data_IF_016433780165
#
_entry.id   IF_016433780165
#
_cell.length_a   1.000
_cell.length_b   1.000
_cell.length_c   1.000
_cell.angle_alpha   90.00
_cell.angle_beta   90.00
_cell.angle_gamma   90.00
#
_symmetry.space_group_name_H-M   'P 1'
#
loop_
_entity.id
_entity.type
_entity.pdbx_description
1 polymer ?
#
# COMPACT_ATOMS: atom_id res chain seq x y z
N UNK A 1 6.45 0.30 -37.46
CA UNK A 1 7.19 1.27 -36.50
C UNK A 1 7.29 0.66 -35.43
N UNK A 2 8.51 0.41 -35.25
CA UNK A 2 8.97 -0.03 -33.76
C UNK A 2 8.92 1.11 -32.74
N UNK A 3 7.55 1.07 -31.27
CA UNK A 3 8.26 2.14 -30.44
C UNK A 3 9.24 1.38 -29.43
N UNK A 4 10.14 1.86 -29.01
CA UNK A 4 11.31 1.86 -28.52
C UNK A 4 11.18 2.31 -27.14
N UNK A 5 10.57 1.32 -26.22
CA UNK A 5 9.80 1.17 -25.37
C UNK A 5 11.48 1.91 -24.50
N UNK A 6 11.73 3.51 -23.68
CA UNK A 6 12.18 3.35 -22.91
C UNK A 6 12.20 3.06 -21.64
N UNK A 7 13.11 1.48 -21.61
CA UNK A 7 13.00 0.81 -20.17
C UNK A 7 13.84 2.22 -18.74
N UNK A 8 13.31 2.31 -17.75
CA UNK A 8 14.03 2.70 -16.70
C UNK A 8 14.55 1.48 -16.29
N UNK A 9 15.55 1.53 -15.67
CA UNK A 9 16.43 0.11 -15.24
C UNK A 9 16.90 1.45 -13.41
N UNK A 10 16.38 0.82 -12.68
CA UNK A 10 16.73 1.29 -11.24
C UNK A 10 18.03 0.20 -10.13
N UNK A 11 18.56 0.82 -9.68
CA UNK A 11 19.60 0.10 -9.17
C UNK A 11 19.86 0.42 -7.67
N UNK A 12 19.60 -0.81 -6.90
CA UNK A 12 20.09 -0.15 -5.59
C UNK A 12 21.27 0.16 -4.72
N UNK A 13 21.34 0.14 -3.68
CA UNK A 13 22.50 0.72 -3.05
C UNK A 13 23.96 0.44 -2.70
N UNK A 14 23.99 -1.55 -2.78
CA UNK A 14 25.23 -1.69 -2.80
C UNK A 14 25.83 -2.17 -3.96
N UNK A 15 25.48 -1.74 -4.98
CA UNK A 15 25.99 -1.83 -6.41
C UNK A 15 26.10 -0.77 -7.29
N UNK A 16 26.90 -0.26 -6.93
CA UNK A 16 26.93 1.39 -7.14
C UNK A 16 28.01 1.36 -8.51
N UNK A 17 28.98 0.69 -8.50
CA UNK A 17 29.77 0.74 -9.50
C UNK A 17 29.82 -0.01 -10.45
N UNK A 18 29.20 -1.09 -10.68
CA UNK A 18 29.12 -2.39 -11.47
C UNK A 18 27.53 -1.91 -12.30
N UNK A 19 26.93 -1.22 -12.05
CA UNK A 19 25.42 -0.93 -12.38
C UNK A 19 25.43 0.49 -12.85
N UNK A 20 25.87 0.90 -12.71
CA UNK A 20 26.62 2.48 -12.93
C UNK A 20 27.01 2.28 -14.56
N UNK A 21 28.20 1.36 -14.57
CA UNK A 21 29.02 0.83 -15.62
C UNK A 21 27.95 0.33 -16.81
N UNK A 22 27.13 -1.05 -16.14
CA UNK A 22 26.40 -1.67 -17.20
C UNK A 22 25.17 -1.53 -18.00
N UNK A 23 24.46 0.32 -17.06
CA UNK A 23 23.44 0.94 -17.52
C UNK A 23 24.00 1.99 -18.45
N UNK A 24 25.85 2.36 -18.61
CA UNK A 24 26.03 3.29 -19.24
C UNK A 24 26.44 2.22 -20.87
N UNK A 25 27.04 1.27 -20.36
CA UNK A 25 26.87 0.03 -21.62
C UNK A 25 26.07 -0.50 -22.51
N UNK A 26 24.57 -0.19 -21.49
CA UNK A 26 23.22 -0.32 -22.46
C UNK A 26 22.85 0.69 -22.96
N UNK A 27 22.96 1.98 -23.12
CA UNK A 27 22.86 3.00 -23.60
C UNK A 27 22.19 4.06 -22.62
N UNK A 28 22.31 4.07 -21.75
CA UNK A 28 21.80 4.95 -20.54
C UNK A 28 21.99 6.19 -20.80
N UNK A 29 21.48 7.48 -21.27
CA UNK A 29 21.80 8.56 -21.44
C UNK A 29 21.46 9.63 -20.51
N UNK A 30 21.08 9.14 -18.81
CA UNK A 30 21.28 9.83 -17.88
C UNK A 30 21.13 8.37 -16.77
N UNK A 31 21.95 9.09 -15.70
CA UNK A 31 22.08 8.22 -14.52
C UNK A 31 21.63 9.26 -13.18
N UNK A 32 20.35 8.61 -12.56
CA UNK A 32 20.39 9.11 -11.19
C UNK A 32 21.45 8.45 -9.92
N UNK A 33 22.00 9.14 -9.46
CA UNK A 33 22.95 8.62 -8.18
C UNK A 33 23.08 8.99 -6.81
N UNK A 34 23.77 9.23 -6.11
CA UNK A 34 23.51 9.47 -4.46
C UNK A 34 24.96 9.70 -4.49
N UNK A 35 26.01 9.20 -5.23
CA UNK A 35 27.26 9.27 -5.34
C UNK A 35 27.82 9.55 -7.15
N UNK A 36 28.41 10.43 -7.40
CA UNK A 36 29.46 10.38 -8.31
C UNK A 36 30.01 9.51 -8.45
N UNK A 37 30.73 8.49 -10.06
CA UNK A 37 31.23 7.24 -9.82
C UNK A 37 32.47 8.48 -10.61
N UNK A 38 33.68 7.68 -10.11
CA UNK A 38 35.07 8.21 -10.00
C UNK A 38 35.12 8.04 -11.55
N UNK A 39 35.05 7.31 -12.68
CA UNK A 39 34.66 7.26 -14.03
C UNK A 39 33.11 8.15 -14.40
N UNK A 40 33.32 9.20 -14.93
CA UNK A 40 32.35 9.71 -15.77
C UNK A 40 32.27 9.17 -17.54
N UNK A 41 31.25 8.77 -17.72
CA UNK A 41 31.03 8.78 -19.55
C UNK A 41 30.99 10.42 -19.94
N UNK A 42 31.31 11.02 -21.29
CA UNK A 42 30.88 12.53 -21.06
C UNK A 42 29.78 12.58 -21.96
N UNK A 43 29.21 11.36 -22.60
CA UNK A 43 27.81 11.48 -23.21
C UNK A 43 26.46 11.26 -21.96
N UNK A 44 26.96 10.92 -20.88
CA UNK A 44 25.65 10.75 -19.88
C UNK A 44 25.65 11.47 -18.99
N UNK A 45 24.45 12.39 -18.86
CA UNK A 45 23.94 13.17 -17.77
C UNK A 45 23.80 12.34 -16.27
N UNK A 46 24.83 12.86 -15.21
CA UNK A 46 24.77 12.36 -13.59
C UNK A 46 24.22 13.43 -13.40
N UNK A 47 22.77 12.78 -12.17
CA UNK A 47 22.41 13.74 -11.52
C UNK A 47 22.48 13.22 -10.33
N UNK A 48 22.85 14.22 -9.27
CA UNK A 48 22.89 13.89 -7.97
C UNK A 48 22.02 13.97 -6.77
N UNK A 49 21.58 12.71 -6.33
CA UNK A 49 20.24 13.25 -5.40
C UNK A 49 20.23 12.39 -3.84
N UNK A 50 20.00 13.34 -3.28
CA UNK A 50 20.00 12.40 -1.49
C UNK A 50 19.47 11.00 -1.30
N UNK A 51 18.15 10.55 -2.04
CA UNK A 51 18.15 9.16 -1.80
C UNK A 51 17.39 9.19 -3.21
N UNK A 52 17.87 7.83 -3.63
CA UNK A 52 18.07 7.36 -5.48
C UNK A 52 16.17 6.96 -5.16
N UNK A 53 15.70 6.20 -3.92
CA UNK A 53 14.82 5.38 -3.83
C UNK A 53 13.36 6.31 -3.66
N UNK A 54 13.43 7.09 -3.13
CA UNK A 54 12.81 8.77 -3.18
C UNK A 54 12.75 9.12 -4.46
N UNK A 55 13.55 9.38 -5.41
CA UNK A 55 13.92 9.90 -6.45
C UNK A 55 13.11 9.31 -7.35
N UNK A 56 13.59 8.06 -7.59
CA UNK A 56 12.92 6.94 -8.49
C UNK A 56 11.26 6.47 -7.96
N UNK A 57 10.87 7.17 -7.03
CA UNK A 57 9.48 6.86 -6.96
C UNK A 57 8.68 8.22 -7.40
N UNK A 58 9.48 9.42 -7.22
CA UNK A 58 8.86 10.45 -7.82
C UNK A 58 8.60 10.70 -9.45
N UNK A 59 10.31 10.26 -10.15
CA UNK A 59 9.86 10.16 -11.13
C UNK A 59 9.15 9.06 -12.00
N UNK A 60 9.08 8.10 -11.21
CA UNK A 60 7.69 7.22 -11.49
C UNK A 60 6.27 7.66 -11.19
N UNK A 61 6.52 7.86 -10.26
CA UNK A 61 4.75 9.42 -10.88
C UNK A 61 4.48 9.66 -11.64
N UNK A 62 5.43 10.45 -12.12
CA UNK A 62 5.63 11.88 -13.04
C UNK A 62 5.46 10.96 -14.03
N UNK A 63 6.48 10.00 -14.47
CA UNK A 63 6.70 9.22 -15.69
C UNK A 63 5.15 9.00 -16.41
N UNK A 64 4.41 8.17 -15.14
CA UNK A 64 2.97 7.57 -15.78
C UNK A 64 2.08 8.23 -15.10
N UNK A 65 2.34 9.65 -15.01
CA UNK A 65 0.82 10.75 -15.23
C UNK A 65 0.34 10.50 -13.93
N UNK A 66 1.03 10.30 -12.15
CA UNK A 66 0.38 10.32 -11.37
C UNK A 66 -0.96 9.53 -11.30
N UNK A 67 -0.74 8.65 -11.38
CA UNK A 67 -1.90 7.42 -12.09
C UNK A 67 -2.56 7.20 -10.47
N UNK A 68 -2.18 7.27 -9.53
CA UNK A 68 -2.68 7.18 -8.10
C UNK A 68 -3.71 8.66 -7.50
N UNK A 69 -3.97 9.70 -8.28
CA UNK A 69 -4.93 10.98 -8.21
C UNK A 69 -6.02 10.80 -9.26
N UNK A 70 -5.69 9.70 -10.02
CA UNK A 70 -7.38 9.07 -10.82
C UNK A 70 -7.69 8.01 -10.20
N UNK A 71 -7.16 7.24 -8.95
CA UNK A 71 -7.69 6.45 -8.33
C UNK A 71 -8.49 6.87 -6.99
N UNK A 72 -9.08 5.74 -6.54
CA UNK A 72 -9.95 5.83 -5.10
C UNK A 72 -8.69 5.16 -4.57
N UNK A 73 -7.66 5.86 -3.68
CA UNK A 73 -6.65 4.46 -3.46
C UNK A 73 -6.67 4.17 -1.91
N UNK A 74 -7.24 2.99 -1.53
CA UNK A 74 -6.94 2.99 -0.16
C UNK A 74 -5.81 1.95 -0.15
N UNK A 75 -4.91 2.25 1.04
CA UNK A 75 -4.27 1.43 1.23
C UNK A 75 -3.88 0.77 2.87
N UNK A 76 -3.75 -0.70 3.15
CA UNK A 76 -4.02 -1.28 4.72
C UNK A 76 -2.34 -2.12 5.10
N UNK A 77 -2.39 -1.03 6.43
CA UNK A 77 -0.92 -1.81 7.01
C UNK A 77 -1.12 -2.40 8.01
N UNK A 78 -0.53 -3.56 8.53
CA UNK A 78 -0.40 -4.17 10.00
C UNK A 78 0.12 -5.41 9.88
N UNK A 79 0.56 -5.99 10.72
CA UNK A 79 0.60 -7.45 10.83
C UNK A 79 0.30 -8.49 10.00
N UNK A 80 -1.53 -8.60 10.71
CA UNK A 80 -1.95 -9.79 10.07
C UNK A 80 -3.47 -8.99 9.42
N UNK A 81 -4.18 -10.00 8.62
CA UNK A 81 -5.30 -9.12 7.78
C UNK A 81 -5.38 -8.37 6.34
N UNK A 82 -4.43 -7.70 6.47
CA UNK A 82 -3.98 -7.14 5.32
C UNK A 82 -4.68 -7.59 3.77
N UNK A 83 -4.55 -8.67 3.40
CA UNK A 83 -4.69 -9.53 2.35
C UNK A 83 -6.16 -9.73 2.41
N UNK A 84 -6.70 -10.51 3.37
CA UNK A 84 -8.04 -10.71 3.50
C UNK A 84 -8.97 -9.41 3.43
N UNK A 85 -8.43 -8.12 4.08
CA UNK A 85 -9.58 -7.39 3.80
C UNK A 85 -8.86 -6.19 2.41
N UNK A 86 -8.16 -5.99 2.08
CA UNK A 86 -8.40 -5.90 0.28
C UNK A 86 -8.82 -6.44 -0.77
N UNK A 87 -8.38 -7.82 -0.20
CA UNK A 87 -9.49 -9.08 -1.19
C UNK A 87 -10.81 -8.63 -1.20
N UNK A 88 -11.62 -8.38 0.21
CA UNK A 88 -12.78 -8.89 0.76
C UNK A 88 -13.31 -6.97 0.24
N UNK A 89 -12.44 -6.08 0.24
CA UNK A 89 -13.21 -4.88 -0.40
C UNK A 89 -13.26 -5.20 -1.93
N UNK A 90 -12.00 -5.50 -2.31
CA UNK A 90 -12.12 -5.66 -3.81
C UNK A 90 -13.57 -6.59 -4.19
N UNK A 91 -13.64 -7.82 -3.75
CA UNK A 91 -14.85 -8.50 -3.95
C UNK A 91 -15.80 -7.82 -4.18
N UNK A 92 -16.42 -7.06 -2.57
CA UNK A 92 -17.35 -6.25 -2.52
C UNK A 92 -17.30 -5.19 -3.30
N UNK A 93 -16.65 -4.33 -4.32
CA UNK A 93 -16.75 -3.10 -4.27
C UNK A 93 -17.23 -3.94 -6.26
N UNK A 94 -16.00 -4.92 -6.56
CA UNK A 94 -16.71 -5.38 -8.12
C UNK A 94 -18.51 -5.76 -7.84
N UNK A 95 -18.89 -6.25 -6.59
CA UNK A 95 -20.18 -7.17 -6.24
C UNK A 95 -21.29 -5.79 -6.69
N UNK A 96 -20.59 -4.58 -6.46
CA UNK A 96 -21.42 -3.53 -6.19
C UNK A 96 -21.13 -2.82 -7.49
N UNK A 97 -20.58 -3.19 -8.73
CA UNK A 97 -20.32 -3.30 -10.01
C UNK A 97 -19.06 -1.90 -10.24
N UNK A 98 -18.44 -1.96 -10.07
CA UNK A 98 -17.39 -1.11 -9.69
C UNK A 98 -16.23 -1.87 -10.57
N UNK A 99 -15.40 -1.20 -11.00
CA UNK A 99 -14.01 -1.45 -12.04
C UNK A 99 -13.32 -1.37 -10.94
N UNK A 100 -11.99 -2.29 -10.70
CA UNK A 100 -11.52 -2.32 -8.90
C UNK A 100 -9.93 -2.73 -9.67
N UNK A 101 -9.32 -2.24 -8.89
CA UNK A 101 -7.52 -2.74 -8.91
C UNK A 101 -7.56 -3.23 -7.61
N UNK A 102 -6.74 -4.33 -7.57
CA UNK A 102 -5.82 -5.14 -6.55
C UNK A 102 -4.29 -5.31 -6.42
N UNK A 103 -3.86 -4.91 -5.18
CA UNK A 103 -2.39 -5.47 -5.34
C UNK A 103 -1.99 -6.06 -3.65
N UNK A 104 -1.92 -6.96 -4.01
CA UNK A 104 -1.93 -7.82 -2.75
C UNK A 104 -0.22 -8.91 -2.74
N UNK A 105 -0.04 -9.82 -1.38
CA UNK A 105 0.67 -10.82 -1.61
C UNK A 105 0.40 -11.57 -2.50
N UNK A 106 -0.50 -12.01 -2.58
CA UNK A 106 -1.29 -13.37 -3.20
C UNK A 106 -1.61 -12.86 -4.73
N UNK A 107 -2.08 -11.82 -5.44
CA UNK A 107 -2.83 -11.79 -6.62
C UNK A 107 -2.52 -10.27 -6.82
N UNK A 108 -2.19 -9.53 -7.96
CA UNK A 108 -2.46 -8.29 -8.45
C UNK A 108 -3.69 -8.60 -9.10
N UNK A 109 -4.62 -7.66 -9.37
CA UNK A 109 -5.39 -7.53 -10.84
C UNK A 109 -5.80 -5.90 -11.05
N UNK A 110 -6.14 -5.90 -12.35
CA UNK A 110 -6.54 -5.05 -12.90
C UNK A 110 -7.85 -5.34 -13.45
N UNK A 111 -9.19 -5.11 -12.90
CA UNK A 111 -10.21 -5.04 -12.91
C UNK A 111 -10.26 -6.65 -13.21
N UNK A 112 -11.03 -7.69 -13.83
CA UNK A 112 -10.88 -9.09 -14.05
C UNK A 112 -9.61 -9.64 -14.34
N UNK A 113 -8.23 -8.87 -14.92
CA UNK A 113 -7.25 -9.32 -15.57
C UNK A 113 -6.54 -9.82 -13.58
N UNK A 114 -5.76 -11.18 -14.20
CA UNK A 114 -5.28 -11.63 -12.58
C UNK A 114 -3.36 -11.27 -13.05
N UNK A 115 -3.16 -10.76 -12.21
CA UNK A 115 -1.10 -10.67 -12.30
C UNK A 115 -0.38 -11.88 -11.53
N UNK A 116 0.58 -12.48 -11.56
CA UNK A 116 0.77 -12.51 -10.50
C UNK A 116 1.57 -11.95 -9.76
N UNK A 117 1.60 -11.80 -8.50
CA UNK A 117 2.38 -11.16 -7.40
C UNK A 117 3.64 -11.62 -7.15
N UNK A 118 4.47 -10.97 -7.59
CA UNK A 118 6.02 -10.56 -6.93
C UNK A 118 6.11 -10.34 -5.28
N UNK A 119 5.91 -9.30 -4.99
CA UNK A 119 5.86 -8.57 -3.38
C UNK A 119 4.33 -8.61 -2.99
N UNK A 120 4.26 -8.09 -2.09
CA UNK A 120 3.59 -7.68 -1.18
C UNK A 120 3.21 -6.43 -1.81
N UNK A 121 4.41 -5.42 -1.81
CA UNK A 121 3.95 -4.29 -2.20
C UNK A 121 5.15 -4.06 -3.13
N UNK A 122 4.90 -3.71 -4.30
CA UNK A 122 6.08 -3.84 -5.69
C UNK A 122 7.04 -2.35 -5.05
N UNK A 123 7.89 -2.19 -6.33
CA UNK A 123 8.69 -1.39 -6.21
C UNK A 123 7.88 0.15 -6.61
N UNK A 124 8.49 1.11 -6.31
CA UNK A 124 7.56 2.77 -7.17
C UNK A 124 7.37 2.38 -8.40
N UNK A 125 7.81 1.95 -9.47
CA UNK A 125 7.91 1.90 -10.83
C UNK A 125 6.95 1.02 -11.22
N UNK A 126 7.07 -0.75 -10.48
CA UNK A 126 5.85 -0.83 -10.91
C UNK A 126 4.87 -0.87 -10.59
N UNK A 127 4.06 -0.29 -9.20
CA UNK A 127 3.02 0.58 -8.48
C UNK A 127 2.38 1.69 -9.51
N UNK A 128 3.12 2.21 -10.09
CA UNK A 128 2.29 3.41 -11.09
C UNK A 128 2.47 2.69 -12.23
N UNK A 129 3.16 1.75 -13.18
CA UNK A 129 2.44 1.10 -14.25
C UNK A 129 1.30 0.29 -14.03
N UNK A 130 0.95 -0.04 -12.99
CA UNK A 130 -0.18 -1.04 -12.73
C UNK A 130 -1.08 0.21 -12.44
N UNK A 131 -0.70 1.02 -11.96
CA UNK A 131 -1.98 2.02 -11.50
C UNK A 131 -2.31 2.85 -12.99
N UNK A 132 -1.57 3.12 -13.55
CA UNK A 132 -2.11 3.45 -14.99
C UNK A 132 -2.69 2.72 -15.83
N UNK A 133 -2.16 1.43 -15.59
CA UNK A 133 -3.04 0.38 -16.13
C UNK A 133 -4.27 0.29 -15.62
N UNK A 134 -4.64 0.26 -14.70
CA UNK A 134 -6.05 0.09 -13.61
C UNK A 134 -6.74 1.35 -14.24
N UNK A 135 -6.41 2.75 -14.02
CA UNK A 135 -6.90 3.60 -14.68
C UNK A 135 -7.64 3.72 -16.06
N UNK A 136 -6.63 3.65 -17.14
CA UNK A 136 -6.64 2.90 -19.05
C UNK A 136 -7.93 1.93 -18.89
N UNK A 137 -7.98 0.68 -17.72
CA UNK A 137 -8.59 -0.16 -17.88
C UNK A 137 -9.99 0.62 -17.03
N UNK A 138 -10.14 1.95 -17.08
CA UNK A 138 -11.62 2.35 -16.45
C UNK A 138 -11.62 1.98 -14.52
N UNK A 139 -11.19 1.45 -13.69
CA UNK A 139 -11.10 0.92 -12.60
C UNK A 139 -11.00 2.39 -12.00
N UNK A 140 -12.23 2.15 -10.59
CA UNK A 140 -12.59 3.84 -10.07
C UNK A 140 -11.82 3.70 -8.71
N UNK A 141 -11.70 2.31 -7.92
CA UNK A 141 -11.16 2.07 -6.90
C UNK A 141 -9.43 1.19 -6.69
N UNK A 142 -8.81 1.32 -6.01
CA UNK A 142 -7.61 0.48 -6.18
C UNK A 142 -7.28 0.18 -4.66
N UNK A 143 -7.22 -1.11 -3.90
CA UNK A 143 -7.31 -1.98 -2.46
C UNK A 143 -5.82 -2.21 -2.75
N UNK A 144 -5.08 -2.14 -1.65
CA UNK A 144 -3.47 -2.14 -1.71
C UNK A 144 -2.87 -2.59 -0.12
N UNK A 145 -2.16 -3.28 -0.41
CA UNK A 145 -1.19 -3.80 0.99
C UNK A 145 -0.07 -3.15 0.78
N UNK A 146 0.41 -2.54 2.37
CA UNK A 146 1.37 -1.48 2.48
C UNK A 146 2.23 -2.10 3.23
N UNK A 147 3.06 -2.83 3.29
CA UNK A 147 4.14 -3.65 3.81
C UNK A 147 5.17 -2.43 4.51
N UNK A 148 5.59 -2.72 5.65
CA UNK A 148 6.31 -1.76 6.50
C UNK A 148 7.83 -1.89 5.43
N UNK A 149 8.21 -2.43 4.74
CA UNK A 149 9.41 -2.43 3.64
C UNK A 149 9.60 -1.17 2.90
N UNK A 150 8.08 -1.48 2.17
CA UNK A 150 7.56 -0.51 1.17
C UNK A 150 7.48 0.98 1.70
N UNK A 151 7.10 0.75 2.81
CA UNK A 151 7.43 2.58 3.56
C UNK A 151 8.52 2.92 3.45
N UNK A 152 9.77 2.47 4.52
CA UNK A 152 10.98 2.26 4.41
C UNK A 152 11.50 2.46 3.50
N UNK A 153 11.50 1.76 1.92
CA UNK A 153 12.20 1.77 0.87
C UNK A 153 11.40 2.71 -0.28
N UNK A 154 10.83 3.77 0.14
CA UNK A 154 9.92 4.82 -0.43
C UNK A 154 8.95 4.41 -1.59
N UNK A 155 8.92 3.12 -1.55
CA UNK A 155 8.03 2.65 -2.68
C UNK A 155 6.31 2.80 -3.06
N UNK A 156 5.75 3.42 -2.22
CA UNK A 156 4.57 4.23 -2.12
C UNK A 156 4.71 5.90 -2.14
N UNK A 157 5.65 6.04 -1.86
CA UNK A 157 6.01 7.57 -2.01
C UNK A 157 5.55 8.58 -3.44
N UNK A 158 4.93 9.59 -3.27
CA UNK A 158 4.40 9.94 -4.15
C UNK A 158 2.97 9.51 -4.66
N UNK A 159 2.73 8.19 -4.15
CA UNK A 159 1.03 7.94 -4.27
C UNK A 159 0.29 8.91 -3.31
N UNK A 160 -1.54 8.78 -4.08
CA UNK A 160 -2.52 9.81 -3.54
C UNK A 160 -3.14 8.80 -2.92
N UNK A 161 -3.35 8.52 -1.45
CA UNK A 161 -4.12 7.82 -0.57
C UNK A 161 -5.35 8.45 -0.49
N UNK A 162 -6.47 8.02 -1.19
CA UNK A 162 -7.44 8.27 -0.17
C UNK A 162 -8.22 7.96 0.95
N UNK A 163 -7.39 6.96 1.15
CA UNK A 163 -7.36 6.40 3.07
C UNK A 163 -6.41 5.12 3.43
N UNK A 164 -6.22 4.89 4.48
CA UNK A 164 -5.21 4.26 5.46
C UNK A 164 -6.29 3.56 6.38
N UNK A 165 -5.37 2.26 6.36
CA UNK A 165 -6.05 1.15 7.23
C UNK A 165 -5.17 0.51 8.13
N UNK A 166 -5.54 0.93 9.95
CA UNK A 166 -4.47 -0.09 10.40
C UNK A 166 -5.35 -1.28 11.12
N UNK A 167 -5.24 -2.15 10.65
CA UNK A 167 -5.92 -3.88 11.31
C UNK A 167 -4.99 -3.74 12.70
N UNK A 168 -3.92 -3.57 12.86
CA UNK A 168 -2.78 -4.35 14.22
C UNK A 168 -1.57 -4.63 13.42
N UNK A 169 -0.98 -4.67 15.31
CA UNK A 169 0.77 -4.78 15.44
C UNK A 169 1.10 -5.98 16.14
N UNK A 170 2.02 -6.78 15.90
CA UNK A 170 2.29 -7.88 16.76
C UNK A 170 3.55 -7.84 16.66
N UNK A 171 5.13 -8.94 16.89
CA UNK A 171 6.30 -8.90 17.13
C UNK A 171 6.06 -9.86 15.72
N UNK A 172 6.73 -8.78 15.07
CA UNK A 172 6.64 -9.64 13.99
C UNK A 172 7.72 -8.97 12.44
N UNK A 173 8.81 -9.53 11.64
CA UNK A 173 9.74 -8.78 11.13
C UNK A 173 11.04 -7.98 11.49
N UNK A 174 11.19 -8.56 12.67
CA UNK A 174 12.50 -8.09 13.59
C UNK A 174 13.92 -8.29 12.97
N UNK A 175 13.71 -9.39 12.10
CA UNK A 175 14.86 -9.15 11.44
C UNK A 175 15.13 -8.09 10.19
N UNK A 176 14.19 -7.66 9.91
CA UNK A 176 14.37 -6.22 9.15
C UNK A 176 14.38 -4.90 9.96
N UNK A 177 13.59 -4.65 10.99
CA UNK A 177 13.34 -3.39 11.77
C UNK A 177 14.37 -3.71 12.80
N UNK A 178 15.21 -4.75 13.22
CA UNK A 178 15.96 -4.74 14.59
C UNK A 178 15.19 -4.31 16.19
N UNK A 179 13.87 -3.46 15.95
CA UNK A 179 13.43 -3.35 17.29
C UNK A 179 12.02 -2.77 16.69
N UNK A 180 11.13 -3.42 17.68
CA UNK A 180 9.44 -3.39 17.82
C UNK A 180 8.91 -1.68 17.58
N UNK A 181 10.41 -1.14 17.96
CA UNK A 181 9.79 0.25 18.21
C UNK A 181 10.09 0.94 16.57
N UNK A 182 10.99 0.56 15.98
CA UNK A 182 11.11 0.49 14.60
C UNK A 182 10.28 0.06 13.55
N UNK A 183 9.74 -0.95 13.73
CA UNK A 183 8.91 -1.67 12.90
C UNK A 183 7.28 -0.43 13.48
N UNK A 184 6.81 -0.27 14.35
CA UNK A 184 5.73 0.87 14.99
C UNK A 184 5.83 1.99 14.15
N UNK A 185 7.11 2.71 13.65
CA UNK A 185 7.53 4.22 13.35
C UNK A 185 7.16 3.41 11.94
N UNK A 186 8.09 2.86 11.39
CA UNK A 186 7.49 2.32 10.16
C UNK A 186 6.44 2.42 9.69
N UNK A 187 5.59 1.93 10.24
CA UNK A 187 4.09 1.86 10.08
C UNK A 187 3.40 3.30 10.02
N UNK A 188 3.89 3.87 10.90
CA UNK A 188 3.34 5.23 11.35
C UNK A 188 3.46 6.45 10.31
N UNK A 189 4.64 6.03 9.37
CA UNK A 189 5.08 6.74 8.50
C UNK A 189 4.00 6.58 7.22
N UNK A 190 3.04 5.70 7.53
CA UNK A 190 2.25 5.71 6.18
C UNK A 190 0.92 6.78 6.55
N UNK A 191 0.70 6.74 7.95
CA UNK A 191 -0.21 7.23 8.19
C UNK A 191 0.40 8.98 8.23
N UNK A 192 1.50 9.45 9.03
CA UNK A 192 1.98 10.80 9.10
C UNK A 192 1.83 11.27 7.66
N UNK A 193 1.97 10.60 6.51
CA UNK A 193 2.46 11.04 5.05
C UNK A 193 0.73 11.37 3.98
N UNK A 194 -0.19 10.73 4.90
CA UNK A 194 -1.25 10.87 4.51
C UNK A 194 -1.95 12.02 4.26
N UNK A 195 -2.21 12.53 2.89
CA UNK A 195 -2.74 13.42 2.83
C UNK A 195 -4.05 14.33 3.87
N UNK A 196 -4.33 15.73 4.17
CA UNK A 196 -5.62 15.92 4.75
C UNK A 196 -7.02 16.12 4.11
N UNK A 197 -7.21 15.48 2.78
CA UNK A 197 -8.51 15.26 2.49
C UNK A 197 -8.75 13.70 3.12
N UNK A 198 -7.65 12.69 2.87
CA UNK A 198 -7.88 11.05 3.25
C UNK A 198 -8.15 10.75 4.65
N UNK A 199 -8.85 9.57 5.00
CA UNK A 199 -9.07 9.01 5.99
C UNK A 199 -8.34 8.12 6.87
N UNK A 200 -8.22 8.14 7.87
CA UNK A 200 -7.33 7.35 8.74
C UNK A 200 -8.34 6.36 9.48
N UNK A 201 -8.57 4.99 9.32
CA UNK A 201 -8.89 4.39 9.69
C UNK A 201 -7.79 3.22 10.83
N UNK A 202 -8.51 3.08 11.87
CA UNK A 202 -7.45 2.63 12.92
C UNK A 202 -8.39 1.78 13.81
N UNK A 203 -7.81 0.67 14.15
CA UNK A 203 -8.48 -0.88 15.04
C UNK A 203 -7.61 0.08 16.73
N UNK A 204 -8.49 0.34 17.51
CA UNK A 204 -8.52 0.99 18.87
C UNK A 204 -8.52 -0.10 19.96
N UNK A 205 -8.24 -1.40 19.44
CA UNK A 205 -8.10 -2.69 20.15
C UNK A 205 -6.65 -3.34 20.48
N UNK A 206 -5.99 -2.10 19.30
CA UNK A 206 -4.51 -2.70 19.41
C UNK A 206 -4.02 -1.28 20.00
N UNK A 207 -3.08 -2.19 21.18
CA UNK A 207 -2.64 -0.82 22.17
C UNK A 207 -1.88 0.50 21.26
N UNK A 208 -1.18 -0.01 20.04
CA UNK A 208 -0.36 1.05 18.87
C UNK A 208 -1.36 1.85 18.00
N UNK A 209 -2.59 1.23 17.78
CA UNK A 209 -3.45 1.98 17.08
C UNK A 209 -3.69 3.45 17.09
N UNK A 210 -3.87 4.03 18.53
CA UNK A 210 -3.87 5.71 18.55
C UNK A 210 -2.31 5.93 18.25
N UNK A 211 -1.19 5.49 18.18
CA UNK A 211 0.13 5.64 18.37
C UNK A 211 0.73 6.18 16.42
N UNK A 212 -0.03 4.86 15.93
CA UNK A 212 -0.12 5.26 14.40
C UNK A 212 -0.80 6.46 13.82
N UNK A 213 -1.87 7.59 14.21
CA UNK A 213 -2.61 8.59 13.91
C UNK A 213 -1.76 10.20 14.81
N UNK A 214 -0.70 9.65 15.43
CA UNK A 214 -0.82 11.12 16.47
C UNK A 214 -0.06 12.04 15.68
N UNK A 215 0.58 12.36 14.08
CA UNK A 215 1.17 13.31 13.77
C UNK A 215 0.38 13.13 12.35
N UNK A 216 -0.75 12.53 11.53
CA UNK A 216 -1.68 12.19 10.67
C UNK A 216 -2.31 13.78 10.91
N UNK A 217 -2.37 13.77 9.51
CA UNK A 217 -3.59 15.30 9.35
C UNK A 217 -4.64 14.41 8.86
N UNK A 218 -4.48 13.40 8.06
CA UNK A 218 -6.38 12.86 7.57
C UNK A 218 -6.95 12.98 8.56
N UNK A 219 -8.44 12.76 8.10
CA UNK A 219 -9.83 12.42 8.83
C UNK A 219 -9.31 10.92 9.89
N UNK A 220 -9.27 10.85 11.10
CA UNK A 220 -9.10 9.94 11.84
C UNK A 220 -10.32 9.34 12.13
N UNK A 221 -10.69 7.78 11.93
CA UNK A 221 -11.86 7.33 12.32
C UNK A 221 -11.51 5.77 13.15
N UNK A 222 -12.32 5.36 13.67
CA UNK A 222 -11.77 4.41 14.85
C UNK A 222 -12.57 3.40 14.68
N UNK A 223 -12.07 1.73 14.84
CA UNK A 223 -13.15 0.75 14.62
C UNK A 223 -13.01 -0.01 16.06
N UNK A 224 -13.65 -0.68 16.65
CA UNK A 224 -13.41 -1.73 18.04
C UNK A 224 -14.71 -2.91 17.63
N UNK A 225 -13.92 -3.96 18.45
CA UNK A 225 -14.82 -4.92 19.11
C UNK A 225 -15.24 -5.00 20.49
N UNK A 226 -14.39 -4.20 21.14
CA UNK A 226 -14.98 -3.83 22.90
C UNK A 226 -14.52 -2.76 23.62
N UNK A 227 -14.57 -1.31 22.64
CA UNK A 227 -14.72 -0.61 23.03
C UNK A 227 -15.54 0.39 22.26
N UNK A 228 -16.27 1.80 22.47
CA UNK A 228 -16.35 2.74 21.89
C UNK A 228 -15.50 3.00 21.02
N UNK A 229 -16.15 3.30 19.37
CA UNK A 229 -15.60 3.64 18.48
C UNK A 229 -16.59 4.13 17.44
N UNK A 230 -16.22 4.74 16.15
CA UNK A 230 -16.92 5.34 15.28
C UNK A 230 -17.52 4.09 14.19
N UNK A 231 -16.88 3.05 14.27
CA UNK A 231 -17.56 1.35 13.72
C UNK A 231 -17.18 0.58 14.97
N UNK A 232 -17.94 -0.33 15.09
CA UNK A 232 -17.97 -1.17 16.08
C UNK A 232 -18.78 -2.54 15.80
N UNK A 233 -18.39 -3.56 16.21
CA UNK A 233 -18.57 -4.84 15.48
C UNK A 233 -18.78 -5.58 17.22
N UNK A 234 -19.69 -6.61 17.13
CA UNK A 234 -20.00 -7.39 18.40
C UNK A 234 -19.98 -8.87 17.98
N UNK A 235 -19.39 -9.99 18.34
CA UNK A 235 -19.87 -11.56 17.60
C UNK A 235 -20.81 -11.75 18.76
N UNK A 236 -22.01 -11.74 18.15
CA UNK A 236 -23.04 -12.44 18.80
C UNK A 236 -23.38 -13.96 18.90
N UNK A 237 -22.58 -14.68 18.26
CA UNK A 237 -22.49 -16.03 18.42
C UNK A 237 -21.50 -16.66 17.29
N UNK A 238 -21.24 -18.11 17.85
CA UNK A 238 -20.04 -18.22 17.27
C UNK A 238 -20.50 -19.81 16.48
N UNK A 239 -20.62 -20.16 15.31
CA UNK A 239 -20.71 -21.80 14.81
C UNK A 239 -19.75 -22.46 13.94
N UNK A 240 -19.82 -23.67 13.63
CA UNK A 240 -18.63 -24.37 13.01
C UNK A 240 -18.26 -23.98 11.91
N UNK A 241 -19.48 -23.37 10.83
CA UNK A 241 -19.80 -23.00 9.54
C UNK A 241 -19.89 -21.20 9.53
N UNK A 242 -19.77 -20.32 10.54
CA UNK A 242 -19.80 -18.98 10.87
C UNK A 242 -19.65 -18.21 11.60
N UNK A 243 -19.83 -17.27 11.82
CA UNK A 243 -20.89 -15.74 12.59
C UNK A 243 -21.73 -15.51 12.43
N UNK A 244 -22.51 -15.01 13.98
CA UNK A 244 -23.71 -14.12 13.90
C UNK A 244 -22.72 -12.77 14.37
N UNK A 245 -22.96 -11.89 13.85
CA UNK A 245 -21.98 -10.59 13.97
C UNK A 245 -23.26 -9.41 14.08
N UNK A 246 -23.10 -8.24 15.23
CA UNK A 246 -23.83 -7.01 14.99
C UNK A 246 -23.11 -6.15 14.50
N UNK A 247 -23.27 -5.19 13.37
CA UNK A 247 -22.10 -4.31 13.09
C UNK A 247 -23.00 -2.93 12.96
N UNK A 248 -22.78 -2.05 13.75
CA UNK A 248 -23.65 -0.63 14.22
C UNK A 248 -24.92 -1.23 14.13
N UNK A 249 -25.40 -1.94 14.82
CA UNK A 249 -26.90 -2.60 15.52
C UNK A 249 -26.77 -3.14 14.34
N UNK A 250 -26.80 -3.67 13.11
CA UNK A 250 -26.93 -4.57 12.02
C UNK A 250 -26.49 -6.01 12.38
N UNK A 251 -27.90 -6.88 12.42
CA UNK A 251 -27.49 -8.19 12.50
C UNK A 251 -27.17 -8.86 11.53
N UNK A 252 -25.89 -10.02 11.18
CA UNK A 252 -25.23 -10.03 9.64
C UNK A 252 -24.74 -11.27 9.58
N UNK A 253 -25.24 -12.98 9.53
CA UNK A 253 -24.74 -13.78 9.41
C UNK A 253 -23.41 -13.93 8.36
N UNK A 254 -21.98 -14.22 8.57
CA UNK A 254 -20.92 -14.37 7.81
C UNK A 254 -20.17 -15.62 7.68
N UNK A 255 -19.75 -16.22 7.05
CA UNK A 255 -19.27 -17.64 6.42
C UNK A 255 -17.19 -17.73 6.92
N UNK A 256 -17.42 -16.64 7.93
CA UNK A 256 -15.87 -16.53 8.50
C UNK A 256 -15.93 -17.45 9.81
N UNK A 257 -14.74 -17.48 10.26
CA UNK A 257 -14.26 -17.83 11.93
C UNK A 257 -13.43 -17.39 12.55
N UNK A 258 -13.37 -16.97 13.33
CA UNK A 258 -12.40 -16.91 14.48
C UNK A 258 -12.65 -15.08 14.40
N UNK A 259 -12.38 -14.39 16.01
CA UNK A 259 -12.30 -13.35 15.90
C UNK A 259 -11.51 -11.78 14.97
N UNK A 260 -10.54 -12.40 14.60
CA UNK A 260 -9.72 -11.58 13.87
C UNK A 260 -10.34 -11.60 12.58
N UNK A 261 -11.38 -12.33 11.94
CA UNK A 261 -12.19 -12.11 10.69
C UNK A 261 -13.03 -10.66 11.24
N UNK A 262 -13.73 -11.22 12.18
CA UNK A 262 -14.69 -9.96 12.31
C UNK A 262 -13.89 -8.75 12.36
N UNK A 263 -12.49 -8.64 12.69
CA UNK A 263 -11.91 -6.70 12.91
C UNK A 263 -11.61 -6.55 11.06
N UNK A 264 -11.50 -7.68 10.42
CA UNK A 264 -11.30 -7.46 9.17
C UNK A 264 -12.29 -7.01 8.07
N UNK A 265 -13.79 -7.70 9.08
CA UNK A 265 -15.01 -7.55 7.97
C UNK A 265 -15.36 -6.04 8.37
N UNK A 266 -15.16 -5.60 9.97
CA UNK A 266 -15.63 -4.05 10.50
C UNK A 266 -14.75 -3.00 10.00
N UNK A 267 -13.54 -3.04 9.27
CA UNK A 267 -12.28 -3.16 8.28
C UNK A 267 -13.24 -2.59 6.68
N UNK A 268 -13.74 -3.46 6.26
CA UNK A 268 -14.03 -3.71 5.33
C UNK A 268 -15.60 -3.03 4.92
N UNK A 269 -16.22 -3.26 5.99
CA UNK A 269 -17.83 -2.26 6.06
C UNK A 269 -17.02 -0.65 6.42
N UNK A 270 -16.44 -0.41 7.23
CA UNK A 270 -16.30 1.02 7.74
C UNK A 270 -15.82 1.73 6.54
N UNK A 271 -14.53 1.16 5.99
CA UNK A 271 -13.86 1.40 4.93
C UNK A 271 -14.43 1.43 3.47
N UNK A 272 -15.62 0.77 3.17
CA UNK A 272 -16.91 1.02 2.12
C UNK A 272 -17.53 1.92 2.36
N UNK A 273 -17.79 2.40 3.78
CA UNK A 273 -19.09 3.84 4.08
C UNK A 273 -17.99 4.93 4.07
N UNK A 274 -16.62 4.99 3.84
CA UNK A 274 -15.86 6.34 4.00
C UNK A 274 -15.42 6.67 2.78
N UNK A 275 -15.57 5.63 1.62
CA UNK A 275 -15.26 5.88 -0.09
C UNK A 275 -16.75 6.12 -0.62
#
# INVERSE_FOLDING_TARGET
MATTGSSIRVTGPFALYWRTTISVAAGAVAVVCQRLPEHLAPSVCYVVVADTNAAMADMAAAFYGDPSRQLKLVGITGTNGKTTTVTLLYDLFRGLGYKVGLISTVVYRIDTERIESTHTTPDAIRLNEMMARMVEAGCEYCFMEVSSHAIVQERIRGLHFTGGIFSNITHDHLDYHKTFAEYIRAKKLFFDNLPKEAFALINIDDRNGRVMVQNTRATVKTLSLQSMADFRCKILETHPDGMELRIDGREVWVHFLGRFNAYNLLCVYAAALLL
#
